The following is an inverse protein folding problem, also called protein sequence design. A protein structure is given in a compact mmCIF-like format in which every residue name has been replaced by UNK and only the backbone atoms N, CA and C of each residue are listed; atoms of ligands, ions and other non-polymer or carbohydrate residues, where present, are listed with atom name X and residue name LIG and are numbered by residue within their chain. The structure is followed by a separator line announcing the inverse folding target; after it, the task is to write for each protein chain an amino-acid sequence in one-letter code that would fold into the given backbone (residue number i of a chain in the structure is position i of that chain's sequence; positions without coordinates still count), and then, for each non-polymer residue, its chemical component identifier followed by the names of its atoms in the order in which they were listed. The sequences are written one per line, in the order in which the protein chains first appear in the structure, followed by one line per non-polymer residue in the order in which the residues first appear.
data_IF_933433198712
#
_entry.id   IF_933433198712
#
_cell.length_a   1.000
_cell.length_b   1.000
_cell.length_c   1.000
_cell.angle_alpha   90.00
_cell.angle_beta   90.00
_cell.angle_gamma   90.00
#
_symmetry.space_group_name_H-M   'P 1'
#
loop_
_entity.id
_entity.type
_entity.pdbx_description
1 polymer ?
#
# COMPACT_ATOMS: atom_id res chain seq x y z
N UNK A 1 -9.92 -28.59 -12.05
CA UNK A 1 -10.73 -27.43 -11.84
C UNK A 1 -9.89 -26.62 -10.25
N UNK A 2 -9.53 -27.07 -9.26
CA UNK A 2 -8.74 -26.56 -8.28
C UNK A 2 -7.85 -26.03 -8.09
N UNK A 3 -6.95 -25.89 -9.38
CA UNK A 3 -5.55 -25.31 -10.25
C UNK A 3 -6.29 -23.84 -10.89
N UNK A 4 -7.46 -23.70 -11.49
CA UNK A 4 -7.72 -22.89 -11.84
C UNK A 4 -8.80 -21.66 -11.40
N UNK A 5 -9.81 -22.30 -10.05
CA UNK A 5 -10.04 -21.78 -9.61
C UNK A 5 -8.98 -20.69 -8.44
N UNK A 6 -8.25 -21.29 -8.14
CA UNK A 6 -6.93 -20.68 -7.48
C UNK A 6 -6.07 -19.53 -8.61
N UNK A 7 -6.21 -19.66 -9.53
CA UNK A 7 -5.73 -18.95 -10.78
C UNK A 7 -6.54 -17.59 -10.78
N UNK A 8 -7.77 -17.53 -11.04
CA UNK A 8 -8.68 -16.49 -11.06
C UNK A 8 -9.18 -15.74 -9.65
N UNK A 9 -9.88 -16.90 -8.83
CA UNK A 9 -10.35 -16.30 -7.54
C UNK A 9 -9.22 -15.49 -6.80
N UNK A 10 -7.96 -16.12 -6.32
CA UNK A 10 -7.00 -15.07 -5.65
C UNK A 10 -6.31 -13.87 -6.08
N UNK A 11 -6.72 -13.87 -7.37
CA UNK A 11 -6.34 -12.27 -7.60
C UNK A 11 -7.45 -11.27 -7.35
N UNK A 12 -8.87 -11.90 -8.11
CA UNK A 12 -9.55 -11.03 -7.74
C UNK A 12 -10.37 -10.83 -5.89
N UNK A 13 -10.30 -11.70 -5.46
CA UNK A 13 -10.14 -11.59 -4.17
C UNK A 13 -9.54 -10.82 -3.35
N UNK A 14 -7.77 -11.05 -4.11
CA UNK A 14 -6.79 -9.54 -3.18
C UNK A 14 -7.40 -8.49 -3.85
N UNK A 15 -7.72 -7.87 -5.05
CA UNK A 15 -8.26 -6.82 -5.26
C UNK A 15 -9.43 -6.30 -4.17
N UNK A 16 -10.22 -6.77 -4.08
CA UNK A 16 -11.60 -6.81 -3.36
C UNK A 16 -11.29 -6.53 -1.83
N UNK A 17 -10.06 -7.29 -1.29
CA UNK A 17 -10.00 -7.49 0.17
C UNK A 17 -8.90 -5.62 0.39
N UNK A 18 -7.83 -5.77 -0.46
CA UNK A 18 -7.44 -4.32 -0.82
C UNK A 18 -7.86 -3.15 -0.79
N UNK A 19 -9.15 -3.13 -1.82
CA UNK A 19 -9.91 -1.81 -2.14
C UNK A 19 -10.65 -2.07 -0.60
N UNK A 20 -11.36 -2.80 -0.33
CA UNK A 20 -11.97 -2.52 0.98
C UNK A 20 -11.11 -2.12 2.63
N UNK A 21 -10.21 -2.28 2.30
CA UNK A 21 -9.21 -1.55 3.52
C UNK A 21 -9.36 0.29 3.09
N UNK A 22 -10.16 0.87 2.10
CA UNK A 22 -10.31 2.20 1.58
C UNK A 22 -11.50 2.58 2.30
N UNK A 23 -12.07 1.62 2.39
CA UNK A 23 -14.08 1.78 2.87
C UNK A 23 -13.56 1.24 4.41
N UNK A 24 -13.29 0.67 4.93
CA UNK A 24 -13.18 0.25 6.28
C UNK A 24 -11.84 1.74 7.08
N UNK A 25 -11.26 2.38 6.47
CA UNK A 25 -10.72 3.63 6.63
C UNK A 25 -11.62 4.89 6.65
N UNK A 26 -12.61 4.83 5.89
CA UNK A 26 -13.68 6.01 5.96
C UNK A 26 -14.62 5.23 7.30
N UNK A 27 -14.62 4.10 7.00
CA UNK A 27 -15.97 3.63 8.35
C UNK A 27 -15.34 4.08 9.85
N UNK A 28 -14.21 3.81 9.75
CA UNK A 28 -13.12 4.00 11.13
C UNK A 28 -13.12 5.66 11.37
N UNK A 29 -12.49 6.59 10.50
CA UNK A 29 -12.31 7.54 10.91
C UNK A 29 -13.95 8.51 11.53
N UNK A 30 -14.60 8.01 10.48
CA UNK A 30 -16.40 8.24 10.91
C UNK A 30 -16.45 7.93 12.23
N UNK A 31 -15.92 6.92 12.58
CA UNK A 31 -16.60 6.52 14.10
C UNK A 31 -15.49 7.04 15.43
N UNK A 32 -14.18 7.39 14.66
CA UNK A 32 -13.05 8.12 16.14
C UNK A 32 -12.00 8.88 15.61
N UNK A 33 -11.67 9.72 15.93
CA UNK A 33 -10.14 10.70 15.01
C UNK A 33 -9.51 9.82 14.41
N UNK A 34 -8.95 10.60 13.45
CA UNK A 34 -7.99 9.81 12.45
C UNK A 34 -6.86 8.75 13.38
N UNK A 35 -6.30 9.85 14.16
CA UNK A 35 -4.58 9.27 14.99
C UNK A 35 -5.47 8.11 15.79
N UNK A 36 -6.66 7.99 16.41
CA UNK A 36 -7.06 6.72 17.23
C UNK A 36 -7.36 5.58 16.90
N UNK A 37 -7.81 5.76 15.36
CA UNK A 37 -8.00 4.74 14.62
C UNK A 37 -6.31 4.17 14.15
N UNK A 38 -5.34 4.61 13.77
CA UNK A 38 -4.26 4.05 13.74
C UNK A 38 -3.35 3.97 14.47
N UNK A 39 -3.63 4.75 15.75
CA UNK A 39 -3.02 3.79 16.90
C UNK A 39 -3.51 2.54 17.01
N UNK A 40 -4.95 2.57 17.11
CA UNK A 40 -5.10 1.08 17.30
C UNK A 40 -5.16 -0.23 16.15
N UNK A 41 -5.08 0.55 14.99
CA UNK A 41 -4.97 -0.70 14.09
C UNK A 41 -3.22 -0.90 13.61
N UNK A 42 -2.14 0.07 14.16
CA UNK A 42 -0.82 -0.32 13.92
C UNK A 42 -0.44 -0.94 15.21
N UNK A 43 -1.39 -0.99 16.86
CA UNK A 43 -0.70 -1.88 17.86
C UNK A 43 -1.60 -3.43 17.44
N UNK A 44 -2.37 -3.25 17.42
CA UNK A 44 -3.32 -4.33 17.04
C UNK A 44 -2.50 -5.35 15.62
N UNK A 45 -2.40 -4.79 14.51
CA UNK A 45 -2.08 -5.34 13.19
C UNK A 45 -0.37 -5.87 13.51
N UNK A 46 0.27 -4.71 14.19
CA UNK A 46 1.80 -4.65 13.95
C UNK A 46 2.50 -5.75 15.33
N UNK A 47 1.26 -6.15 16.72
CA UNK A 47 1.15 -7.23 17.68
C UNK A 47 0.99 -8.51 16.74
N UNK A 48 -0.17 -8.37 15.85
CA UNK A 48 -0.43 -9.65 15.39
C UNK A 48 1.14 -10.18 14.27
N UNK A 49 1.26 -9.27 13.62
CA UNK A 49 2.06 -9.56 12.49
C UNK A 49 3.84 -10.15 13.34
N UNK A 50 3.76 -9.34 13.95
CA UNK A 50 5.30 -9.49 14.79
C UNK A 50 5.31 -11.06 15.57
N UNK A 51 3.94 -11.61 16.18
CA UNK A 51 4.01 -12.55 16.82
C UNK A 51 3.63 -13.26 15.47
N UNK A 52 3.21 -13.54 14.44
CA UNK A 52 3.27 -14.59 13.36
C UNK A 52 5.14 -14.41 13.08
N UNK A 53 5.62 -13.51 12.73
CA UNK A 53 7.08 -13.39 12.55
C UNK A 53 7.98 -14.12 13.30
N UNK A 54 7.57 -13.98 15.24
CA UNK A 54 8.52 -14.70 15.93
C UNK A 54 8.01 -15.98 15.51
N UNK A 55 6.38 -16.61 15.46
CA UNK A 55 6.00 -18.26 15.55
C UNK A 55 6.90 -18.60 14.16
N UNK A 56 7.10 -17.99 13.05
CA UNK A 56 7.46 -18.58 11.86
C UNK A 56 9.08 -18.65 12.00
N UNK A 57 9.54 -18.35 13.28
CA UNK A 57 10.86 -17.98 13.18
C UNK A 57 11.96 -17.14 11.59
N UNK A 58 11.19 -16.29 11.42
CA UNK A 58 11.70 -15.11 10.81
C UNK A 58 13.26 -14.56 11.27
N UNK A 59 13.92 -13.84 10.35
CA UNK A 59 15.28 -13.09 11.10
C UNK A 59 14.76 -12.01 11.31
N UNK A 60 15.25 -11.15 12.44
CA UNK A 60 14.76 -9.49 12.59
C UNK A 60 15.96 -8.86 12.27
N UNK A 61 15.86 -7.53 11.94
CA UNK A 61 16.40 -6.73 11.73
C UNK A 61 17.12 -5.90 12.72
N UNK A 62 18.48 -5.58 12.70
CA UNK A 62 19.74 -5.37 14.09
C UNK A 62 20.21 -4.26 13.70
N UNK A 63 20.20 -3.48 15.30
CA UNK A 63 21.14 -2.18 14.59
C UNK A 63 20.95 -1.25 13.58
N UNK A 64 21.96 -0.62 12.83
CA UNK A 64 21.43 -0.21 12.11
C UNK A 64 20.59 -0.28 10.87
N UNK A 65 20.68 -1.79 10.54
CA UNK A 65 19.71 -1.71 9.56
C UNK A 65 18.12 -1.80 10.12
N UNK A 66 18.08 -1.73 11.52
CA UNK A 66 16.52 -1.79 12.20
C UNK A 66 15.81 -0.26 11.91
N UNK A 67 16.91 0.71 12.23
CA UNK A 67 17.13 2.16 11.87
C UNK A 67 15.96 2.60 10.56
N UNK A 68 16.94 1.98 9.84
CA UNK A 68 16.93 2.25 7.82
C UNK A 68 15.32 1.37 7.93
N UNK A 69 15.15 -0.05 8.28
CA UNK A 69 13.52 -0.38 8.61
C UNK A 69 12.33 0.77 8.94
N UNK A 70 12.68 1.24 10.53
CA UNK A 70 11.93 2.11 11.30
C UNK A 70 11.98 3.32 10.21
N UNK A 71 12.84 3.86 9.39
CA UNK A 71 12.50 5.25 8.69
C UNK A 71 12.10 5.20 7.43
N UNK A 72 11.41 3.61 6.76
CA UNK A 72 11.21 3.13 5.78
C UNK A 72 9.46 2.95 6.09
N UNK A 73 9.62 2.50 7.27
CA UNK A 73 8.50 1.98 8.22
C UNK A 73 7.44 3.38 8.34
N UNK A 74 7.95 4.37 9.29
CA UNK A 74 7.03 5.34 9.52
C UNK A 74 6.99 6.10 8.11
N UNK A 75 7.78 6.33 6.92
CA UNK A 75 7.41 6.75 5.47
C UNK A 75 6.06 6.05 5.16
N UNK A 76 6.05 4.81 5.13
CA UNK A 76 5.62 3.75 4.28
C UNK A 76 3.49 3.70 5.31
N UNK A 77 3.66 3.76 6.76
CA UNK A 77 2.95 3.66 7.11
C UNK A 77 2.54 5.00 7.85
N UNK A 78 3.22 5.29 8.66
CA UNK A 78 2.71 6.49 9.32
C UNK A 78 2.63 7.92 8.74
N UNK A 79 3.42 8.71 7.69
CA UNK A 79 3.08 9.60 7.12
C UNK A 79 1.95 9.10 5.90
N UNK A 80 2.06 8.23 4.89
CA UNK A 80 1.15 7.18 3.94
C UNK A 80 0.17 7.68 4.74
N UNK A 81 -0.31 6.76 5.73
CA UNK A 81 -2.15 6.65 6.24
C UNK A 81 -2.47 7.86 7.29
N UNK A 82 -1.81 8.23 7.83
CA UNK A 82 -1.46 9.52 8.92
C UNK A 82 -2.22 10.30 7.69
N UNK A 83 -1.71 11.01 6.79
CA UNK A 83 -2.05 11.75 6.10
C UNK A 83 -3.74 11.23 4.93
N UNK A 84 -3.72 10.12 4.78
CA UNK A 84 -4.91 9.38 4.03
C UNK A 84 -5.72 9.42 4.98
N UNK A 85 -5.58 8.80 6.49
CA UNK A 85 -6.92 8.87 7.05
C UNK A 85 -7.70 10.76 7.57
N UNK A 86 -6.51 11.75 7.27
CA UNK A 86 -6.83 12.67 8.05
C UNK A 86 -7.64 13.04 6.78
N UNK A 87 -7.13 12.83 5.53
CA UNK A 87 -7.33 13.13 4.21
C UNK A 87 -9.21 12.58 4.17
N UNK A 88 -9.15 11.44 4.60
CA UNK A 88 -10.47 11.09 4.95
C UNK A 88 -11.49 11.38 5.70
N UNK A 89 -11.04 12.11 6.92
CA UNK A 89 -12.00 13.12 7.97
C UNK A 89 -12.37 14.45 7.52
N UNK A 90 -11.21 14.91 6.29
CA UNK A 90 -11.33 15.59 5.81
C UNK A 90 -12.48 15.26 4.40
N UNK A 91 -13.42 14.71 4.41
CA UNK A 91 -13.86 14.29 3.54
C UNK A 91 -13.67 13.93 1.89
N UNK A 92 -12.63 13.92 1.62
CA UNK A 92 -11.85 13.14 0.50
C UNK A 92 -12.38 11.40 0.52
N UNK A 93 -13.03 11.56 -0.86
CA UNK A 93 -13.70 9.84 -0.67
C UNK A 93 -12.82 9.15 -1.13
N UNK A 94 -13.13 7.70 -0.72
CA UNK A 94 -12.14 6.88 -1.20
C UNK A 94 -11.59 6.07 -2.55
N UNK A 95 -12.27 6.85 -3.33
CA UNK A 95 -12.17 6.50 -4.53
C UNK A 95 -11.00 7.26 -5.42
N UNK A 96 -11.04 9.03 -4.74
CA UNK A 96 -10.38 9.98 -4.94
C UNK A 96 -8.64 9.27 -4.65
N UNK A 97 -8.94 9.19 -2.62
CA UNK A 97 -7.43 8.68 -1.97
C UNK A 97 -6.99 7.52 -2.73
N UNK A 98 -7.74 6.23 -3.46
CA UNK A 98 -7.06 5.19 -3.97
C UNK A 98 -6.66 5.46 -5.05
N UNK A 99 -7.27 6.56 -6.03
CA UNK A 99 -6.93 6.42 -7.25
C UNK A 99 -5.17 7.22 -7.16
N UNK A 100 -5.25 8.23 -6.14
CA UNK A 100 -3.40 9.21 -6.08
C UNK A 100 -2.76 8.01 -5.11
N UNK A 101 -3.43 6.79 -4.58
CA UNK A 101 -1.89 6.01 -4.23
C UNK A 101 -1.40 5.28 -5.96
N UNK A 102 -2.71 4.80 -6.63
CA UNK A 102 -2.53 4.27 -7.71
C UNK A 102 -1.72 5.22 -8.37
N UNK A 103 -0.94 5.92 -8.20
CA UNK A 103 0.08 7.22 -8.77
C UNK A 103 1.29 6.74 -8.31
N UNK A 104 1.52 6.12 -8.01
CA UNK A 104 2.45 5.78 -6.37
C UNK A 104 3.73 5.00 -7.46
N UNK A 105 3.47 3.88 -8.05
CA UNK A 105 4.73 3.51 -9.10
C UNK A 105 5.32 4.26 -9.99
N UNK A 106 4.48 5.40 -10.50
CA UNK A 106 4.56 6.74 -11.04
C UNK A 106 5.73 7.67 -10.52
N UNK A 107 5.06 8.10 -9.45
CA UNK A 107 5.94 8.82 -8.10
C UNK A 107 7.17 8.16 -7.97
N UNK A 108 7.11 6.91 -7.73
CA UNK A 108 8.15 5.78 -7.44
C UNK A 108 9.68 6.19 -8.53
N UNK A 109 8.97 6.24 -9.62
CA UNK A 109 9.93 5.96 -11.36
C UNK A 109 10.68 7.06 -10.83
N UNK A 110 9.51 8.40 -10.99
CA UNK A 110 10.46 9.45 -10.59
C UNK A 110 11.52 9.89 -9.72
N UNK A 111 11.11 9.64 -8.43
CA UNK A 111 12.17 9.46 -7.24
C UNK A 111 13.47 8.31 -7.60
N UNK A 112 13.31 7.23 -7.94
CA UNK A 112 14.20 6.31 -8.45
C UNK A 112 15.32 6.68 -9.46
N UNK A 113 14.79 8.11 -10.11
CA UNK A 113 15.33 8.09 -11.51
C UNK A 113 16.78 9.14 -10.91
N UNK A 114 16.50 9.93 -9.98
CA UNK A 114 17.26 10.98 -9.16
C UNK A 114 18.04 10.15 -8.33
N UNK A 115 17.30 9.13 -7.39
CA UNK A 115 18.01 8.95 -6.33
C UNK A 115 18.97 7.43 -6.80
N UNK A 116 18.52 6.63 -7.82
CA UNK A 116 19.17 5.49 -8.17
C UNK A 116 19.95 6.27 -9.72
N UNK A 117 19.55 7.08 -10.12
CA UNK A 117 20.03 7.36 -11.07
C UNK A 117 19.71 6.67 -12.86
N UNK A 118 17.88 6.03 -12.33
CA UNK A 118 17.08 5.41 -13.57
C UNK A 118 17.07 6.25 -14.20
N UNK A 119 16.80 6.29 -16.06
CA UNK A 119 16.18 7.21 -16.54
C UNK A 119 14.76 7.15 -16.98
N UNK A 120 14.06 8.35 -16.92
CA UNK A 120 12.41 8.13 -16.94
C UNK A 120 12.29 8.58 -18.25
N UNK A 121 11.11 7.77 -19.33
CA UNK A 121 10.91 7.75 -20.49
C UNK A 121 10.13 8.73 -20.79
N UNK A 122 9.67 9.28 -21.84
CA UNK A 122 8.63 10.52 -22.43
C UNK A 122 7.52 9.37 -21.77
N UNK A 123 7.21 8.24 -22.03
CA UNK A 123 6.12 7.60 -22.17
C UNK A 123 5.32 7.70 -20.29
N UNK A 124 6.78 7.59 -19.43
CA UNK A 124 6.60 7.97 -18.28
C UNK A 124 5.44 9.20 -17.84
N UNK A 125 6.80 10.29 -18.56
CA UNK A 125 5.69 11.70 -18.17
C UNK A 125 4.50 11.65 -18.71
N UNK A 126 4.24 11.66 -19.98
CA UNK A 126 2.79 10.94 -20.37
C UNK A 126 1.97 10.90 -19.64
N UNK A 127 2.23 9.41 -19.32
CA UNK A 127 1.13 8.76 -18.53
C UNK A 127 0.95 9.54 -16.79
N UNK A 128 2.19 9.92 -16.40
CA UNK A 128 1.98 11.31 -15.25
C UNK A 128 1.20 12.13 -15.44
N UNK A 129 1.06 13.15 -16.74
CA UNK A 129 0.39 13.87 -16.90
C UNK A 129 -1.01 13.61 -17.02
N UNK A 130 -1.71 12.31 -17.54
CA UNK A 130 -2.79 11.91 -17.56
C UNK A 130 -3.17 11.14 -16.42
N UNK A 131 -2.40 10.66 -15.49
CA UNK A 131 -2.64 10.22 -14.54
C UNK A 131 -2.94 11.53 -13.60
N UNK A 132 -2.10 12.52 -13.34
CA UNK A 132 -2.77 13.74 -12.76
C UNK A 132 -4.10 14.25 -12.82
N UNK A 133 -4.02 14.13 -14.42
CA UNK A 133 -5.38 14.66 -14.68
C UNK A 133 -6.35 14.04 -14.57
N UNK A 134 -6.57 12.71 -14.24
CA UNK A 134 -7.77 11.43 -13.56
C UNK A 134 -7.72 11.59 -12.15
N UNK A 135 -6.94 12.33 -11.66
CA UNK A 135 -6.78 13.15 -9.87
C UNK A 135 -7.87 14.10 -10.19
N UNK A 136 -7.56 15.42 -10.92
CA UNK A 136 -7.57 16.27 -11.08
C UNK A 136 -9.42 16.57 -11.25
N UNK A 137 -9.49 15.47 -12.47
CA UNK A 137 -11.02 15.25 -12.74
C UNK A 137 -12.13 14.78 -11.07
N UNK A 138 -11.67 13.54 -10.71
CA UNK A 138 -11.96 13.05 -10.06
C UNK A 138 -12.13 14.17 -8.69
N UNK A 139 -11.34 15.30 -8.47
CA UNK A 139 -11.34 16.03 -7.36
C UNK A 139 -12.13 17.08 -7.74
N UNK A 140 -12.43 17.63 -9.05
CA UNK A 140 -13.39 18.52 -9.10
C UNK A 140 -14.55 18.21 -9.17
N UNK A 141 -14.99 16.87 -8.83
CA UNK A 141 -16.19 16.73 -9.04
C UNK A 141 -17.17 16.14 -7.11
N UNK A 142 -15.95 16.08 -6.58
CA UNK A 142 -16.43 16.25 -4.94
C UNK A 142 -16.80 17.51 -4.78
N UNK A 143 -18.17 16.17 -3.75
CA UNK A 143 -19.17 17.54 -3.61
C UNK A 143 -18.78 19.07 -2.01
N UNK A 144 -17.72 18.48 -1.36
CA UNK A 144 -16.95 19.19 -0.81
C UNK A 144 -15.30 19.34 -0.75
N UNK A 145 -14.68 20.49 -1.91
CA UNK A 145 -13.84 20.08 -1.94
C UNK A 145 -12.87 20.73 -0.93
N UNK A 146 -11.76 20.08 -0.98
CA UNK A 146 -10.52 20.12 0.34
C UNK A 146 -9.55 20.66 -0.44
N UNK A 147 -8.84 21.57 0.03
CA UNK A 147 -7.51 21.60 -0.74
C UNK A 147 -6.74 21.08 0.29
N UNK A 148 -7.20 21.16 1.30
CA UNK A 148 -6.03 20.59 2.90
C UNK A 148 -6.30 18.84 2.39
N UNK A 149 -7.48 18.18 2.42
CA UNK A 149 -7.60 16.79 1.81
C UNK A 149 -6.80 16.26 0.60
N UNK A 150 -6.75 17.30 -0.29
CA UNK A 150 -5.61 17.57 -1.59
C UNK A 150 -4.18 17.21 -1.16
N UNK A 151 -4.11 18.36 -0.27
CA UNK A 151 -2.34 18.37 0.34
C UNK A 151 -1.99 17.07 1.19
N UNK A 152 -2.80 16.66 1.49
CA UNK A 152 -2.58 15.06 2.36
C UNK A 152 -2.49 13.87 1.36
N UNK A 153 -3.61 13.94 0.60
CA UNK A 153 -3.56 12.86 -0.04
C UNK A 153 -1.87 13.07 -1.15
N UNK A 154 -1.44 13.83 -1.59
CA UNK A 154 -0.27 14.26 -1.91
C UNK A 154 0.91 13.92 -1.39
N UNK A 155 0.48 14.59 0.19
CA UNK A 155 1.92 13.85 1.04
C UNK A 155 1.57 12.34 1.68
N UNK A 156 0.76 11.72 1.84
CA UNK A 156 0.44 10.20 1.87
C UNK A 156 1.21 10.03 0.79
N UNK A 157 0.97 10.29 -1.00
CA UNK A 157 1.56 9.90 -1.85
C UNK A 157 2.87 9.63 -1.61
N UNK A 158 3.62 10.83 -1.20
CA UNK A 158 4.99 11.21 -1.23
C UNK A 158 5.74 9.99 -0.10
N UNK A 159 4.82 10.04 1.21
CA UNK A 159 4.95 9.20 2.10
C UNK A 159 5.59 7.86 1.66
N UNK A 160 4.43 7.12 0.75
CA UNK A 160 4.56 5.55 0.15
C UNK A 160 5.63 5.62 -0.92
N UNK A 161 5.68 6.88 -1.90
CA UNK A 161 6.58 6.41 -2.55
C UNK A 161 8.18 6.59 -2.25
N UNK A 162 8.52 7.83 -1.60
CA UNK A 162 9.59 7.61 -0.96
C UNK A 162 10.09 6.89 0.59
N UNK A 163 9.46 6.65 1.14
CA UNK A 163 9.47 5.63 2.05
C UNK A 163 9.86 3.43 1.34
N UNK A 164 9.25 3.11 0.07
CA UNK A 164 9.20 2.65 -0.65
C UNK A 164 10.55 2.84 -1.31
N UNK A 165 11.12 3.92 -2.15
CA UNK A 165 12.53 4.53 -2.66
C UNK A 165 13.66 3.64 -1.43
N UNK A 166 13.08 4.81 -0.31
CA UNK A 166 14.27 4.39 0.85
C UNK A 166 14.26 3.01 1.05
N UNK A 167 13.51 2.19 1.54
CA UNK A 167 13.43 1.09 1.77
C UNK A 167 14.12 0.18 0.53
N UNK A 168 14.01 0.19 -0.44
CA UNK A 168 14.88 -0.56 -1.64
C UNK A 168 16.04 -0.16 -1.67
N UNK A 169 16.71 1.07 -1.50
CA UNK A 169 18.37 1.51 -1.10
C UNK A 169 18.60 1.22 0.19
N UNK A 170 18.20 1.02 0.89
CA UNK A 170 18.71 0.85 2.69
C UNK A 170 18.44 -0.40 3.03
N UNK A 171 17.60 -1.08 2.56
CA UNK A 171 16.95 -2.51 3.57
C UNK A 171 16.57 -2.97 2.18
N UNK A 172 17.60 -3.49 1.29
CA UNK A 172 17.22 -4.71 0.36
C UNK A 172 17.27 -5.95 0.70
N UNK A 173 17.82 -6.23 1.92
CA UNK A 173 18.21 -7.92 2.23
C UNK A 173 17.44 -8.50 3.80
N UNK A 174 16.10 -7.85 4.02
CA UNK A 174 15.68 -7.71 5.60
C UNK A 174 14.27 -9.00 5.29
N UNK A 175 14.08 -9.97 5.60
CA UNK A 175 13.19 -10.63 5.64
C UNK A 175 11.69 -9.74 5.53
N UNK A 176 10.67 -10.17 4.77
CA UNK A 176 9.07 -9.51 4.07
C UNK A 176 8.85 -9.48 5.65
N UNK A 177 8.66 -10.63 6.33
CA UNK A 177 7.59 -10.94 7.27
C UNK A 177 7.78 -9.52 9.09
N UNK A 178 9.41 -9.76 8.68
CA UNK A 178 10.01 -8.51 9.94
C UNK A 178 10.11 -7.45 9.67
N UNK A 179 10.54 -7.13 8.32
CA UNK A 179 9.91 -6.22 7.88
C UNK A 179 8.95 -5.13 7.80
N UNK A 180 7.81 -5.89 7.52
CA UNK A 180 6.26 -5.73 7.92
C UNK A 180 5.86 -4.98 8.75
N UNK A 181 6.20 -6.30 10.20
CA UNK A 181 5.84 -5.65 11.37
C UNK A 181 6.58 -4.74 12.17
N UNK A 182 8.16 -4.55 11.63
CA UNK A 182 8.65 -3.51 12.53
C UNK A 182 7.79 -1.99 11.74
N UNK A 183 7.71 -1.99 10.72
CA UNK A 183 6.73 -0.82 9.69
C UNK A 183 5.21 -0.58 10.79
N UNK A 184 4.83 -1.64 10.86
CA UNK A 184 3.20 -1.19 11.33
C UNK A 184 3.53 -0.65 12.85
N UNK A 185 4.69 -2.01 13.33
CA UNK A 185 4.89 -1.54 15.15
C UNK A 185 5.64 -0.34 15.37
N UNK A 186 6.37 0.40 14.57
CA UNK A 186 7.05 1.28 14.86
C UNK A 186 5.83 2.55 14.71
N UNK A 187 4.86 2.52 13.80
CA UNK A 187 4.38 3.84 13.24
C UNK A 187 3.06 3.93 14.45
N UNK A 188 3.00 2.90 15.91
CA UNK A 188 2.05 2.62 16.50
C UNK A 188 2.42 3.90 17.43
N UNK A 189 3.46 4.22 17.90
CA UNK A 189 4.19 4.94 19.28
C UNK A 189 3.77 6.36 18.84
N UNK A 190 4.05 6.33 17.16
CA UNK A 190 3.95 7.90 16.36
C UNK A 190 2.68 8.06 16.20
N UNK A 191 1.93 7.25 15.73
CA UNK A 191 0.15 7.22 15.95
C UNK A 191 -0.56 7.93 17.35
N UNK A 192 0.12 7.37 18.78
CA UNK A 192 -0.15 7.74 19.89
C UNK A 192 0.16 8.76 20.10
N UNK A 193 1.41 9.20 20.03
CA UNK A 193 1.82 10.22 20.29
C UNK A 193 1.05 11.55 20.04
N UNK A 194 0.64 11.62 18.11
CA UNK A 194 0.20 12.32 17.37
C UNK A 194 -1.35 12.62 18.30
N UNK A 195 -1.80 11.30 18.18
CA UNK A 195 -3.70 10.83 19.31
C UNK A 195 -3.73 12.20 20.34
N UNK A 196 -2.43 11.79 21.18
CA UNK A 196 -2.08 12.38 22.39
C UNK A 196 -2.24 14.01 22.55
N UNK A 197 -1.29 14.36 21.05
CA UNK A 197 -1.18 15.76 20.92
C UNK A 197 -2.28 16.21 20.24
N UNK A 198 -2.88 15.74 19.64
CA UNK A 198 -4.45 16.52 19.21
C UNK A 198 -5.75 16.16 19.85
N UNK A 199 -5.14 16.01 21.63
CA UNK A 199 -6.28 15.90 22.59
C UNK A 199 -7.84 15.63 22.57
N UNK A 200 -8.21 14.98 21.16
CA UNK A 200 -9.70 14.24 20.99
C UNK A 200 -9.25 12.61 20.77
N UNK A 201 -9.89 12.35 21.63
CA UNK A 201 -9.48 10.44 21.92
C UNK A 201 -11.29 10.22 21.89
N UNK A 202 -12.12 11.12 21.55
CA UNK A 202 -13.48 10.53 21.88
C UNK A 202 -13.88 9.35 20.21
N UNK A 203 -14.47 8.11 20.88
CA UNK A 203 -15.01 7.29 20.19
C UNK A 203 -16.45 7.26 20.11
N UNK A 204 -17.39 8.01 19.26
CA UNK A 204 -18.21 8.31 19.22
C UNK A 204 -19.22 7.18 18.68
N UNK A 205 -18.67 6.07 17.79
CA UNK A 205 -19.57 4.97 17.80
C UNK A 205 -18.47 3.56 18.09
N UNK A 206 -18.68 3.17 18.98
CA UNK A 206 -17.59 2.15 19.64
C UNK A 206 -18.21 0.64 18.66
N UNK A 207 -19.47 0.66 17.84
CA UNK A 207 -19.60 -0.81 17.41
C UNK A 207 -18.81 -0.63 16.46
N UNK A 208 -19.52 0.15 15.30
CA UNK A 208 -18.75 0.79 14.05
C UNK A 208 -16.95 1.11 14.24
N UNK A 209 -16.29 1.15 15.24
CA UNK A 209 -15.05 1.59 15.42
C UNK A 209 -14.45 0.22 15.28
N UNK A 210 -14.80 -0.64 16.46
CA UNK A 210 -14.44 -2.12 16.31
C UNK A 210 -14.64 -2.94 15.25
N UNK A 211 -15.81 -2.93 14.46
CA UNK A 211 -16.32 -3.63 13.62
C UNK A 211 -14.58 -2.94 12.19
N UNK A 212 -15.08 -1.57 12.24
CA UNK A 212 -13.71 -1.35 11.10
C UNK A 212 -12.34 -1.60 11.30
N UNK A 213 -11.86 -1.70 12.88
CA UNK A 213 -10.73 -2.26 13.24
C UNK A 213 -10.56 -3.68 12.96
N UNK A 214 -11.51 -4.20 13.14
CA UNK A 214 -11.42 -6.14 13.30
C UNK A 214 -11.20 -5.98 11.87
N UNK A 215 -11.62 -5.59 10.54
CA UNK A 215 -11.68 -5.65 9.36
C UNK A 215 -10.08 -5.09 8.80
N UNK A 216 -9.75 -3.98 9.29
CA UNK A 216 -8.44 -3.60 9.30
C UNK A 216 -7.44 -4.47 9.31
N UNK A 217 -7.61 -4.97 10.92
CA UNK A 217 -6.53 -6.17 10.64
C UNK A 217 -6.71 -7.41 10.49
N UNK A 218 -7.61 -8.13 10.69
CA UNK A 218 -7.65 -9.85 10.05
C UNK A 218 -8.00 -9.91 8.64
N UNK A 219 -8.53 -8.88 7.86
CA UNK A 219 -8.63 -8.77 6.22
C UNK A 219 -7.71 -8.02 5.64
N UNK A 220 -7.17 -6.69 6.16
CA UNK A 220 -5.93 -6.05 5.24
C UNK A 220 -5.25 -6.05 6.02
N UNK A 221 -4.58 -6.70 7.04
CA UNK A 221 -3.37 -6.95 7.61
C UNK A 221 -3.32 -7.92 7.46
N UNK A 222 -3.64 -9.04 7.94
CA UNK A 222 -3.71 -10.66 7.88
C UNK A 222 -3.50 -10.97 6.54
N UNK A 223 -4.65 -11.52 6.29
CA UNK A 223 -5.78 -12.17 5.18
C UNK A 223 -4.98 -11.27 3.87
N UNK A 224 -4.48 -10.35 3.89
CA UNK A 224 -4.40 -9.89 2.25
C UNK A 224 -2.48 -10.04 2.30
N UNK A 225 -2.21 -9.66 2.98
CA UNK A 225 -0.95 -10.19 3.52
C UNK A 225 -0.41 -11.89 3.07
N UNK A 226 -1.16 -12.20 3.59
CA UNK A 226 -1.21 -13.83 3.41
C UNK A 226 -0.98 -14.12 1.83
N UNK A 227 -2.04 -13.91 1.49
CA UNK A 227 -2.57 -13.72 -0.12
C UNK A 227 -1.25 -13.49 -0.87
N UNK A 228 -0.92 -12.18 -0.81
CA UNK A 228 -0.04 -11.12 -0.78
C UNK A 228 1.09 -12.25 -1.21
N UNK A 229 1.81 -12.51 -0.53
CA UNK A 229 3.18 -13.98 0.05
C UNK A 229 2.32 -14.84 -0.80
N UNK A 230 1.31 -15.41 -0.83
CA UNK A 230 1.09 -16.72 -1.74
C UNK A 230 0.87 -16.32 -3.26
N UNK A 231 0.97 -15.59 -3.63
CA UNK A 231 0.67 -15.27 -4.78
C UNK A 231 2.19 -14.83 -5.35
N UNK A 232 2.84 -13.87 -4.67
CA UNK A 232 4.26 -13.59 -5.24
C UNK A 232 5.09 -14.61 -5.00
N UNK A 233 4.88 -15.76 -4.69
CA UNK A 233 5.73 -17.24 -4.31
C UNK A 233 5.32 -18.03 -6.16
N UNK A 234 4.35 -17.90 -6.72
CA UNK A 234 3.46 -18.46 -7.62
C UNK A 234 3.72 -17.51 -8.95
N UNK A 235 3.58 -16.41 -8.69
CA UNK A 235 3.91 -15.33 -10.36
C UNK A 235 5.15 -14.33 -9.57
N UNK A 236 5.25 -13.70 -10.87
CA UNK A 236 6.00 -12.69 -11.23
C UNK A 236 5.52 -11.24 -10.20
N UNK A 237 6.49 -10.52 -10.08
CA UNK A 237 6.20 -9.20 -9.21
C UNK A 237 5.14 -8.58 -10.26
N UNK A 238 5.62 -8.50 -11.32
CA UNK A 238 5.08 -7.43 -12.37
C UNK A 238 3.72 -7.68 -12.57
N UNK A 239 2.92 -9.57 -12.73
CA UNK A 239 2.00 -9.84 -12.74
C UNK A 239 0.97 -9.19 -11.82
N UNK A 240 1.53 -9.62 -10.63
CA UNK A 240 0.72 -9.45 -9.28
C UNK A 240 0.42 -7.44 -8.84
N UNK A 241 1.21 -6.95 -9.24
CA UNK A 241 1.25 -5.24 -9.39
C UNK A 241 0.23 -4.96 -10.43
N UNK A 242 0.50 -5.25 -11.82
CA UNK A 242 -1.07 -5.16 -12.61
C UNK A 242 -2.49 -5.18 -12.04
N UNK A 243 -2.48 -6.03 -10.60
CA UNK A 243 -3.83 -6.19 -9.79
C UNK A 243 -4.11 -4.62 -9.56
N UNK A 244 -3.19 -3.82 -9.20
CA UNK A 244 -3.38 -2.25 -8.32
C UNK A 244 -3.63 -1.63 -8.82
N UNK A 245 -3.74 -1.90 -10.22
CA UNK A 245 -4.25 -0.51 -11.48
C UNK A 245 -5.97 -0.67 -11.36
N UNK A 246 -6.34 -1.98 -10.95
CA UNK A 246 -8.17 -1.90 -11.23
C UNK A 246 -8.47 -1.35 -9.18
N UNK A 247 -7.42 -0.83 -8.61
CA UNK A 247 -8.55 -0.62 -7.32
C UNK A 247 -8.73 0.53 -7.26
N UNK A 248 -8.47 1.60 -7.71
CA UNK A 248 -9.74 2.71 -7.68
C UNK A 248 -10.89 2.27 -8.28
N UNK A 249 -10.86 1.47 -9.30
CA UNK A 249 -12.28 1.08 -9.92
C UNK A 249 -13.00 0.37 -8.77
N UNK A 250 -12.70 -0.43 -8.09
CA UNK A 250 -13.01 -1.36 -7.39
C UNK A 250 -13.66 -0.92 -5.80
N UNK A 251 -12.64 -0.02 -5.80
CA UNK A 251 -12.70 1.29 -4.86
C UNK A 251 -13.85 1.55 -4.48
N UNK A 252 -14.12 2.55 -5.91
CA UNK A 252 -15.17 3.54 -6.33
C UNK A 252 -16.44 2.37 -5.94
N UNK A 253 -16.64 1.29 -6.78
CA UNK A 253 -17.63 0.25 -6.86
C UNK A 253 -18.16 -0.13 -5.24
N UNK A 254 -17.18 -0.36 -4.23
CA UNK A 254 -17.29 -0.69 -2.98
C UNK A 254 -17.51 0.73 -2.58
N UNK A 255 -17.35 1.49 -2.18
CA UNK A 255 -17.57 2.42 -1.66
C UNK A 255 -19.08 3.24 -1.87
N UNK A 256 -19.30 2.79 -3.40
CA UNK A 256 -20.95 3.04 -4.07
C UNK A 256 -21.94 2.17 -3.26
N UNK A 257 -21.47 0.86 -3.31
CA UNK A 257 -22.60 -0.16 -2.60
C UNK A 257 -22.46 -0.46 -1.35
N UNK A 258 -21.30 0.10 -0.61
CA UNK A 258 -20.97 -0.25 1.06
C UNK A 258 -21.27 1.02 1.76
N UNK A 259 -21.29 2.13 1.49
CA UNK A 259 -21.03 3.61 2.13
C UNK A 259 -21.56 4.33 1.65
N UNK A 260 -22.74 4.34 0.59
CA UNK A 260 -23.39 4.57 -0.20
C UNK A 260 -22.95 6.10 -0.67
N UNK A 261 -21.70 6.39 -1.02
CA UNK A 261 -21.28 7.22 -1.73
C UNK A 261 -21.09 7.37 -3.10
N UNK A 262 -21.45 8.72 -3.62
CA UNK A 262 -22.51 8.88 -5.11
C UNK A 262 -21.08 8.66 -6.11
N UNK A 263 -21.49 7.45 -6.72
CA UNK A 263 -20.54 8.08 -8.17
C UNK A 263 -20.88 8.92 -9.43
N UNK A 264 -19.95 10.14 -9.03
CA UNK A 264 -20.58 11.50 -10.04
C UNK A 264 -19.75 11.27 -11.12
N UNK A 265 -19.97 11.85 -12.48
CA UNK A 265 -19.68 11.37 -13.79
C UNK A 265 -18.51 11.81 -13.72
N UNK A 266 -17.72 13.02 -13.41
CA UNK A 266 -16.57 13.38 -13.48
C UNK A 266 -15.45 12.44 -12.59
N UNK A 267 -15.95 11.83 -11.43
CA UNK A 267 -14.96 10.84 -10.95
C UNK A 267 -15.22 9.80 -11.76
N UNK A 268 -15.98 9.21 -12.29
CA UNK A 268 -15.83 7.99 -12.95
C UNK A 268 -15.27 8.20 -14.14
N UNK A 269 -14.89 9.76 -15.16
CA UNK A 269 -14.64 9.77 -16.16
C UNK A 269 -12.65 9.80 -15.35
N UNK A 270 -12.47 10.59 -14.31
CA UNK A 270 -11.15 10.80 -13.65
C UNK A 270 -10.51 9.74 -13.28
N UNK A 271 -11.14 8.17 -12.61
CA UNK A 271 -10.66 6.96 -12.35
C UNK A 271 -10.57 6.31 -13.79
N UNK A 272 -11.49 6.37 -15.34
CA UNK A 272 -10.53 6.44 -16.66
C UNK A 272 -9.87 6.69 -17.08
N UNK A 273 -9.61 8.08 -16.88
CA UNK A 273 -8.61 8.87 -17.35
C UNK A 273 -7.32 8.42 -16.49
N UNK A 274 -7.39 8.31 -15.46
CA UNK A 274 -5.91 7.95 -14.43
C UNK A 274 -5.76 6.63 -14.47
N UNK A 275 -6.24 5.86 -14.82
CA UNK A 275 -6.14 4.00 -14.99
C UNK A 275 -5.76 4.07 -16.40
N UNK A 276 -5.99 4.98 -17.42
CA UNK A 276 -5.31 5.36 -18.37
C UNK A 276 -3.67 5.41 -18.35
N UNK A 277 -3.82 6.44 -17.89
CA UNK A 277 -1.86 7.54 -17.44
C UNK A 277 -1.28 6.71 -16.46
N UNK A 278 -2.05 5.73 -15.92
CA UNK A 278 -1.32 3.93 -15.04
C UNK A 278 -0.79 3.71 -16.65
N UNK A 279 -1.54 2.57 -16.90
CA UNK A 279 -1.28 1.99 -17.48
C UNK A 279 -0.50 1.95 -18.73
N UNK A 280 -0.05 3.66 -19.27
CA UNK A 280 0.73 4.03 -20.33
C UNK A 280 1.84 4.51 -19.38
N UNK A 281 2.23 4.45 -18.02
CA UNK A 281 3.49 4.86 -17.79
C UNK A 281 3.81 3.58 -17.38
N UNK A 282 3.30 2.36 -17.73
CA UNK A 282 3.64 1.17 -16.61
C UNK A 282 3.96 0.21 -18.33
N UNK A 283 3.81 1.09 -19.61
CA UNK A 283 4.10 -0.06 -21.09
C UNK A 283 5.34 0.58 -20.74
N UNK A 284 6.27 -0.70 -21.14
CA UNK A 284 7.69 -0.71 -21.04
C UNK A 284 7.61 0.37 -22.06
N UNK A 285 9.47 1.17 -21.96
CA UNK A 285 9.75 1.67 -22.91
C UNK A 285 11.17 0.64 -23.39
N UNK A 286 11.54 0.36 -24.00
CA UNK A 286 12.37 -1.13 -24.68
C UNK A 286 13.31 -0.65 -24.88
N UNK A 287 14.50 -0.58 -23.40
CA UNK A 287 16.06 -0.71 -23.69
C UNK A 287 16.28 -1.87 -22.85
N UNK A 288 16.97 -2.55 -23.13
CA UNK A 288 18.07 -3.91 -22.78
C UNK A 288 17.47 -4.17 -20.94
N UNK A 289 17.67 -5.57 -20.78
CA UNK A 289 17.33 -6.50 -20.07
C UNK A 289 18.45 -6.01 -18.51
N UNK A 290 18.51 -5.45 -17.82
CA UNK A 290 19.46 -5.30 -16.31
C UNK A 290 18.26 -5.36 -15.25
N UNK A 291 18.45 -5.63 -14.28
CA UNK A 291 17.96 -6.54 -13.43
C UNK A 291 17.13 -5.43 -12.38
N UNK A 292 15.41 -4.47 -13.07
CA UNK A 292 15.02 -3.27 -12.23
C UNK A 292 13.41 -4.26 -11.65
N UNK A 293 13.59 -5.39 -11.77
CA UNK A 293 11.95 -5.48 -11.74
C UNK A 293 11.63 -5.30 -10.04
N UNK A 294 11.99 -4.19 -9.27
CA UNK A 294 11.98 -4.09 -7.81
C UNK A 294 11.47 -2.69 -7.84
N UNK A 295 10.16 -2.52 -7.91
CA UNK A 295 9.70 -1.06 -7.60
C UNK A 295 7.97 -0.64 -7.19
N UNK A 296 7.97 -2.24 -6.95
CA UNK A 296 6.91 -2.26 -6.07
C UNK A 296 6.98 -2.69 -4.54
N UNK A 297 6.64 -2.61 -3.40
CA UNK A 297 6.70 -3.20 -2.17
C UNK A 297 5.76 -4.90 -2.14
N UNK A 298 6.58 -5.09 -3.33
CA UNK A 298 6.53 -6.86 -3.52
C UNK A 298 7.06 -6.94 -2.29
N UNK A 299 6.16 -7.50 -1.36
CA UNK A 299 6.63 -8.59 -0.05
C UNK A 299 7.77 -9.39 -0.62
N UNK A 300 9.31 -9.42 0.27
CA UNK A 300 9.68 -10.45 -0.09
C UNK A 300 9.86 -11.84 0.09
N UNK A 301 10.09 -12.23 -0.94
CA UNK A 301 9.68 -13.69 -1.68
C UNK A 301 10.90 -14.41 -1.04
N UNK A 302 10.79 -14.94 0.17
CA UNK A 302 12.00 -15.64 0.72
C UNK A 302 11.94 -17.27 0.04
N UNK A 303 13.14 -17.20 -0.56
CA UNK A 303 14.46 -18.30 -0.65
C UNK A 303 13.50 -19.83 -0.56
N UNK A 304 14.33 -20.15 -2.24
CA UNK A 304 14.10 -21.47 -2.73
C UNK A 304 15.84 -21.84 -2.29
N UNK A 305 15.47 -22.60 -0.95
CA UNK A 305 16.97 -23.69 -0.67
C UNK A 305 16.93 -24.77 -2.48
N UNK A 306 17.93 -23.91 -3.19
CA UNK A 306 18.47 -25.54 -3.82
C UNK A 306 19.65 -26.18 -3.34
N UNK A 307 19.52 -27.62 -2.82
CA UNK A 307 20.49 -27.77 -1.95
C UNK A 307 21.22 -28.97 -2.86
N UNK A 308 22.48 -28.34 -3.33
CA UNK A 308 23.30 -29.29 -4.58
C UNK A 308 23.82 -30.54 -3.26
N UNK A 309 24.05 -31.74 -3.91
CA UNK A 309 24.62 -32.34 -3.12
C UNK A 309 26.19 -32.17 -3.08
N UNK A 310 26.96 -32.37 -2.39
CA UNK A 310 28.40 -32.70 -2.80
C UNK A 310 28.61 -34.27 -3.09
N UNK A 311 29.40 -34.65 -4.08
CA UNK A 311 30.00 -36.10 -4.16
C UNK A 311 30.81 -35.93 -3.49
N UNK A 312 30.94 -37.63 -3.13
CA UNK A 312 32.00 -38.70 -2.40
C UNK A 312 32.77 -38.93 -3.53
N UNK A 313 33.57 -38.69 -3.48
CA UNK A 313 34.82 -39.50 -4.61
C UNK A 313 36.10 -39.02 -3.94
N UNK A 314 37.20 -39.50 -3.21
CA UNK A 314 38.75 -39.67 -3.56
C UNK A 314 38.89 -40.56 -2.43
N UNK A 315 39.61 -41.70 -3.46
CA UNK A 315 40.51 -42.80 -2.76
C UNK A 315 41.39 -42.54 -1.63
N UNK A 316 41.50 -43.07 -0.63
CA UNK A 316 42.84 -44.07 0.01
C UNK A 316 42.50 -44.53 1.07
#
# INVERSE_FOLDING_TARGET
MRKRLMETAAPAAFVVMWSSAFIAGIIGVGAAPPMVVLFARFACAGLVLALYAVVVGARWPRGRQLAHVAVAGLLMQMVQFGAFYTAMADHVSAAVISLVQGLNPVVIALFAGTVLGESVTVRQWIGFGVGGLGVGLAVADQSHFSATGLVLCVVGLLGLSLGTVYQKRFVPQVDTRTNTAVHVLISAPVAGILMLGSGDMHIADPLRFAGSLMWMVAINAVACFLLLNAMLRRWDATRVGKLFFVTPLVTAGLAWLLIAQPLRPLTIAGLGVGLLGMVLASLRSGTRPDAAGAGEPAAPASGAVLGRRPGLAVLR
#
